data_IF_422195192133
#
_entry.id   IF_422195192133
#
_cell.length_a   1.000
_cell.length_b   1.000
_cell.length_c   1.000
_cell.angle_alpha   90.00
_cell.angle_beta   90.00
_cell.angle_gamma   90.00
#
_symmetry.space_group_name_H-M   'P 1'
#
loop_
_entity.id
_entity.type
_entity.pdbx_description
1 polymer ?
#
# COMPACT_ATOMS: atom_id res chain seq x y z
N UNK A 1 34.12 47.08 15.10
CA UNK A 1 33.34 46.67 13.62
C UNK A 1 32.17 46.35 14.59
N UNK A 2 30.85 46.60 14.36
CA UNK A 2 29.06 46.53 14.74
C UNK A 2 29.18 44.81 15.25
N UNK A 3 28.26 44.44 16.03
CA UNK A 3 27.40 45.41 16.45
C UNK A 3 26.90 44.45 17.57
N UNK A 4 26.16 45.25 18.88
CA UNK A 4 25.31 44.63 19.97
C UNK A 4 23.63 44.50 19.46
N UNK A 5 22.54 44.36 20.25
CA UNK A 5 22.12 43.63 21.45
C UNK A 5 21.03 42.93 20.96
N UNK A 6 20.48 42.08 22.09
CA UNK A 6 19.37 41.74 22.49
C UNK A 6 18.13 42.86 22.62
N UNK A 7 17.18 42.15 22.21
CA UNK A 7 15.65 42.46 22.90
C UNK A 7 15.06 43.22 24.22
N UNK A 8 14.14 43.93 23.99
CA UNK A 8 13.61 44.23 24.76
C UNK A 8 12.45 45.34 24.69
N UNK A 9 10.92 45.04 25.47
CA UNK A 9 9.42 45.50 25.16
C UNK A 9 9.39 46.92 25.71
N UNK A 10 8.35 47.86 25.64
CA UNK A 10 7.56 48.69 26.13
C UNK A 10 6.71 49.44 25.66
N UNK A 11 5.16 49.58 25.98
CA UNK A 11 4.29 50.75 26.36
C UNK A 11 3.92 51.44 25.14
N UNK A 12 2.21 52.12 24.86
CA UNK A 12 1.99 52.93 25.04
C UNK A 12 1.16 53.21 23.99
N UNK A 13 -0.33 53.41 24.01
CA UNK A 13 -1.31 54.38 23.89
C UNK A 13 -1.24 55.44 22.66
N UNK A 14 -2.27 55.07 21.76
CA UNK A 14 -3.28 56.41 21.65
C UNK A 14 -2.52 57.83 20.97
N UNK A 15 -3.32 57.64 19.59
CA UNK A 15 -3.32 59.45 18.81
C UNK A 15 -4.35 58.66 17.62
N UNK A 16 -5.77 59.85 17.75
CA UNK A 16 -6.38 59.67 16.75
C UNK A 16 -5.70 60.13 15.46
N UNK A 17 -6.36 59.47 13.95
CA UNK A 17 -6.45 60.27 12.85
C UNK A 17 -7.74 60.02 11.89
N UNK A 18 -8.18 61.03 11.72
CA UNK A 18 -9.50 60.83 11.21
C UNK A 18 -9.24 61.18 9.60
N UNK A 19 -9.90 59.92 9.09
CA UNK A 19 -9.69 59.97 7.58
C UNK A 19 -10.92 61.07 6.51
N UNK A 20 -10.38 61.49 6.14
CA UNK A 20 -11.49 62.27 4.55
C UNK A 20 -12.46 61.81 4.01
N UNK A 21 -13.82 62.54 4.34
CA UNK A 21 -15.47 62.38 3.43
C UNK A 21 -14.91 63.00 1.64
N UNK A 22 -14.88 62.49 0.89
CA UNK A 22 -15.34 62.28 -0.62
C UNK A 22 -15.20 61.02 -0.85
N UNK A 23 -16.91 60.74 -1.59
CA UNK A 23 -17.74 61.17 -2.52
C UNK A 23 -18.35 59.78 -3.49
N UNK A 24 -19.58 59.72 -3.59
CA UNK A 24 -19.97 58.57 -3.97
C UNK A 24 -20.00 58.81 -5.81
N UNK A 25 -19.47 58.13 -6.35
CA UNK A 25 -19.82 58.14 -8.06
C UNK A 25 -20.46 56.47 -7.90
N UNK A 26 -21.54 56.54 -8.63
CA UNK A 26 -21.69 55.70 -9.14
C UNK A 26 -21.74 55.29 -10.34
N UNK A 27 -20.52 54.38 -10.27
CA UNK A 27 -20.39 54.16 -11.95
C UNK A 27 -20.95 52.39 -12.56
N UNK A 28 -22.51 52.85 -13.24
CA UNK A 28 -23.35 51.64 -13.59
C UNK A 28 -22.37 50.79 -14.73
N UNK A 29 -22.03 49.41 -14.46
CA UNK A 29 -21.20 48.88 -15.33
C UNK A 29 -21.95 48.85 -16.86
N UNK A 30 -21.61 48.06 -18.21
CA UNK A 30 -21.66 48.06 -19.21
C UNK A 30 -22.96 47.13 -19.53
N UNK A 31 -23.49 47.52 -20.66
CA UNK A 31 -25.03 46.76 -20.81
C UNK A 31 -24.49 45.37 -21.63
N UNK A 32 -24.46 43.77 -21.30
CA UNK A 32 -24.26 43.04 -21.70
C UNK A 32 -24.95 42.24 -22.25
N UNK A 33 -24.80 42.47 -24.18
CA UNK A 33 -25.21 42.59 -24.89
C UNK A 33 -25.08 40.73 -25.39
N UNK A 34 -26.00 39.83 -24.96
CA UNK A 34 -26.23 38.35 -25.09
C UNK A 34 -27.02 38.17 -26.09
N UNK A 35 -26.77 38.52 -27.53
CA UNK A 35 -27.64 37.02 -28.33
C UNK A 35 -27.09 36.01 -28.08
N UNK A 36 -28.66 35.14 -27.92
CA UNK A 36 -28.63 33.60 -27.59
C UNK A 36 -27.83 33.23 -28.61
N UNK A 37 -27.23 32.06 -28.34
CA UNK A 37 -25.88 31.07 -29.87
C UNK A 37 -27.18 30.59 -30.15
N UNK A 38 -27.14 30.51 -31.39
CA UNK A 38 -27.82 29.66 -32.74
C UNK A 38 -27.89 27.99 -32.08
N UNK A 39 -28.94 27.74 -32.16
CA UNK A 39 -29.01 25.78 -31.85
C UNK A 39 -28.29 25.04 -33.25
N UNK A 40 -27.33 24.98 -32.81
CA UNK A 40 -26.37 23.74 -34.17
C UNK A 40 -25.78 22.81 -33.14
N UNK A 41 -27.44 22.10 -32.52
CA UNK A 41 -27.10 20.24 -32.26
C UNK A 41 -27.21 19.55 -33.37
N UNK A 42 -26.16 19.36 -34.18
CA UNK A 42 -26.27 18.14 -35.17
C UNK A 42 -25.49 16.97 -33.88
N UNK A 43 -26.60 15.93 -33.98
CA UNK A 43 -26.35 14.85 -34.55
C UNK A 43 -25.03 13.98 -34.02
N UNK A 44 -25.29 13.50 -32.45
CA UNK A 44 -23.96 12.74 -32.14
C UNK A 44 -24.95 12.22 -31.09
N UNK A 45 -26.16 11.20 -31.03
CA UNK A 45 -26.92 10.54 -29.93
C UNK A 45 -27.20 9.38 -30.88
N UNK A 46 -26.39 8.41 -31.01
CA UNK A 46 -26.35 6.92 -31.81
C UNK A 46 -25.24 6.59 -31.13
N UNK A 47 -24.70 5.84 -29.89
CA UNK A 47 -24.40 4.29 -29.45
C UNK A 47 -24.38 4.61 -27.53
N UNK A 48 -25.75 5.18 -27.07
CA UNK A 48 -26.02 4.09 -26.00
C UNK A 48 -26.97 3.10 -26.20
N UNK A 49 -26.07 1.94 -25.60
CA UNK A 49 -26.75 0.53 -25.33
C UNK A 49 -27.56 0.72 -23.66
N UNK A 50 -29.35 0.38 -24.10
CA UNK A 50 -30.20 0.48 -23.23
C UNK A 50 -29.58 -0.69 -21.83
N UNK A 51 -29.81 -0.28 -20.74
CA UNK A 51 -30.12 -1.47 -19.53
C UNK A 51 -31.29 -2.07 -20.10
N UNK A 52 -31.12 -3.45 -20.37
CA UNK A 52 -32.07 -4.27 -19.88
C UNK A 52 -32.15 -6.13 -20.40
N UNK A 53 -31.94 -7.22 -19.46
CA UNK A 53 -32.18 -8.38 -19.49
C UNK A 53 -31.31 -9.20 -20.03
N UNK A 54 -31.22 -10.61 -19.39
CA UNK A 54 -30.36 -11.75 -19.36
C UNK A 54 -30.74 -11.91 -21.28
N UNK A 55 -29.18 -12.06 -22.04
CA UNK A 55 -28.48 -13.16 -22.60
C UNK A 55 -27.88 -13.01 -23.46
N UNK A 56 -26.62 -13.83 -24.07
CA UNK A 56 -25.46 -13.94 -25.12
C UNK A 56 -24.73 -13.53 -25.15
N UNK A 57 -23.48 -13.60 -24.46
CA UNK A 57 -22.41 -13.80 -24.78
C UNK A 57 -21.54 -12.30 -25.66
N UNK A 58 -21.23 -11.60 -25.10
CA UNK A 58 -20.23 -10.75 -26.36
C UNK A 58 -18.72 -10.86 -25.51
N UNK A 59 -17.42 -10.75 -26.22
CA UNK A 59 -16.05 -11.13 -26.20
C UNK A 59 -15.25 -9.57 -25.95
N UNK A 60 -15.76 -9.35 -24.34
CA UNK A 60 -14.40 -8.66 -23.33
C UNK A 60 -13.55 -9.12 -24.07
N UNK A 61 -12.15 -8.48 -23.80
CA UNK A 61 -10.70 -8.32 -23.79
C UNK A 61 -10.29 -9.32 -22.67
N UNK A 62 -9.29 -10.22 -22.52
CA UNK A 62 -9.82 -11.44 -21.73
C UNK A 62 -8.67 -10.66 -20.32
N UNK A 63 -8.19 -9.43 -20.85
CA UNK A 63 -7.30 -8.37 -19.86
C UNK A 63 -8.45 -7.68 -18.91
N UNK A 64 -9.23 -6.91 -19.70
CA UNK A 64 -10.29 -6.64 -18.90
C UNK A 64 -11.67 -7.06 -18.06
N UNK A 65 -11.96 -8.18 -18.71
CA UNK A 65 -12.12 -9.17 -17.59
C UNK A 65 -11.61 -9.47 -16.24
N UNK A 66 -10.41 -10.21 -16.29
CA UNK A 66 -9.79 -10.61 -15.48
C UNK A 66 -9.74 -9.37 -14.62
N UNK A 67 -9.27 -8.30 -14.68
CA UNK A 67 -9.47 -6.76 -14.15
C UNK A 67 -10.48 -6.66 -13.27
N UNK A 68 -11.59 -6.64 -13.71
CA UNK A 68 -13.11 -6.45 -13.51
C UNK A 68 -13.22 -7.70 -11.91
N UNK A 69 -12.98 -9.39 -12.02
CA UNK A 69 -12.69 -10.33 -11.38
C UNK A 69 -12.07 -9.70 -10.20
N UNK A 70 -11.18 -9.20 -10.39
CA UNK A 70 -10.22 -8.82 -9.08
C UNK A 70 -10.45 -7.44 -8.59
N UNK A 71 -10.92 -6.78 -9.06
CA UNK A 71 -11.75 -5.46 -8.45
C UNK A 71 -12.87 -6.44 -7.61
N UNK A 72 -13.71 -6.76 -7.96
CA UNK A 72 -14.80 -7.62 -7.22
C UNK A 72 -14.36 -8.52 -6.11
N UNK A 73 -12.99 -9.20 -6.25
CA UNK A 73 -13.06 -9.63 -5.33
C UNK A 73 -12.42 -8.84 -3.99
N UNK A 74 -11.21 -7.66 -4.40
CA UNK A 74 -10.55 -6.89 -3.44
C UNK A 74 -11.77 -6.14 -2.56
N UNK A 75 -12.61 -5.38 -3.57
CA UNK A 75 -13.99 -5.07 -3.36
C UNK A 75 -14.67 -6.02 -1.68
N UNK A 76 -14.28 -7.52 -2.00
CA UNK A 76 -15.24 -8.08 -0.79
C UNK A 76 -14.14 -8.42 0.06
N UNK A 77 -12.78 -8.29 -0.16
CA UNK A 77 -12.01 -8.34 1.57
C UNK A 77 -12.39 -6.83 1.69
N UNK A 78 -12.54 -5.75 1.58
CA UNK A 78 -12.82 -4.54 1.95
C UNK A 78 -13.77 -4.44 2.98
N UNK A 79 -15.00 -4.91 2.27
CA UNK A 79 -16.32 -5.33 2.57
C UNK A 79 -16.79 -6.06 4.19
N UNK A 80 -15.57 -7.18 4.12
CA UNK A 80 -15.11 -7.91 5.10
C UNK A 80 -14.38 -7.56 6.19
N UNK A 81 -13.40 -6.79 6.04
CA UNK A 81 -12.21 -6.24 6.66
C UNK A 81 -11.65 -4.81 6.30
N UNK A 82 -12.96 -4.16 7.56
CA UNK A 82 -12.44 -2.66 6.93
C UNK A 82 -11.55 -1.36 7.62
N UNK A 83 -10.45 -2.52 7.75
CA UNK A 83 -8.82 -2.06 7.96
C UNK A 83 -7.93 -2.97 6.70
N UNK A 84 -8.63 -2.93 6.49
CA UNK A 84 -7.41 -3.66 5.10
C UNK A 84 -7.09 -2.48 4.22
N UNK A 85 -6.23 -2.88 3.66
CA UNK A 85 -5.54 -1.79 2.80
C UNK A 85 -5.06 -2.32 1.67
N UNK A 86 -5.28 -1.56 0.90
CA UNK A 86 -4.82 -1.90 -1.30
C UNK A 86 -3.01 -1.08 -1.20
N UNK A 87 -2.40 -1.89 -1.72
CA UNK A 87 -1.08 -2.07 -1.10
C UNK A 87 -0.29 -1.84 -2.80
N UNK A 88 -1.01 -2.53 -3.81
CA UNK A 88 -0.94 -1.90 -5.49
C UNK A 88 -2.26 -1.50 -5.76
N UNK A 89 -2.87 0.47 -5.94
CA UNK A 89 -3.40 0.45 -6.56
C UNK A 89 -3.64 0.65 -8.35
N UNK A 90 -2.35 0.27 -8.64
CA UNK A 90 -2.85 0.53 -10.04
C UNK A 90 -4.12 -0.85 -10.72
N UNK A 91 -3.14 -2.03 -10.13
CA UNK A 91 -3.59 -3.37 -10.25
C UNK A 91 -4.90 -3.82 -9.38
N UNK A 92 -4.99 -3.14 -8.22
CA UNK A 92 -5.61 -4.22 -7.38
C UNK A 92 -5.81 -5.32 -6.81
N UNK A 93 -4.03 -5.84 -6.95
CA UNK A 93 -3.04 -7.36 -7.25
C UNK A 93 -2.77 -7.82 -5.70
N UNK A 94 -2.97 -6.06 -4.91
CA UNK A 94 -2.11 -6.60 -3.66
C UNK A 94 -2.53 -6.02 -2.69
N UNK A 95 -3.52 -6.63 -1.49
CA UNK A 95 -3.43 -6.05 -0.31
C UNK A 95 -3.20 -7.11 1.00
N UNK A 96 -3.04 -5.43 2.36
CA UNK A 96 -2.36 -5.84 3.30
C UNK A 96 -4.00 -5.91 4.35
N UNK A 97 -3.82 -7.28 5.28
CA UNK A 97 -5.04 -7.43 5.96
C UNK A 97 -4.74 -7.42 7.51
N UNK A 98 -4.74 -6.37 8.38
CA UNK A 98 -4.47 -6.80 9.69
C UNK A 98 -5.48 -7.14 10.45
N UNK A 99 -5.23 -8.60 11.53
CA UNK A 99 -6.24 -8.95 12.16
C UNK A 99 -5.38 -8.54 13.57
N UNK A 100 -5.90 -8.56 14.44
CA UNK A 100 -5.95 -8.83 16.07
C UNK A 100 -6.43 -10.05 16.37
N UNK A 101 -5.32 -11.14 17.36
CA UNK A 101 -5.21 -12.14 17.56
C UNK A 101 -6.13 -12.15 19.48
N UNK A 102 -6.78 -13.46 19.59
CA UNK A 102 -6.91 -12.96 20.87
C UNK A 102 -5.78 -12.77 22.04
N UNK A 103 -4.78 -13.29 21.82
CA UNK A 103 -4.00 -12.34 22.49
C UNK A 103 -3.32 -11.04 22.61
N UNK A 104 -4.05 -10.40 21.77
CA UNK A 104 -4.00 -8.70 21.78
C UNK A 104 -2.84 -8.68 20.66
N UNK A 105 -2.67 -9.26 20.16
CA UNK A 105 -1.41 -8.91 19.26
C UNK A 105 -1.70 -8.99 17.91
N UNK A 106 -1.17 -8.03 16.98
CA UNK A 106 -2.03 -7.92 15.63
C UNK A 106 -0.57 -8.18 14.58
N UNK A 107 -1.29 -9.24 13.95
CA UNK A 107 -0.58 -9.28 12.57
C UNK A 107 -1.52 -9.08 11.26
N UNK A 108 -0.28 -8.58 10.41
CA UNK A 108 -0.81 -7.90 9.07
C UNK A 108 -0.33 -9.32 8.04
N UNK A 109 -1.53 -9.93 7.70
CA UNK A 109 -1.80 -10.51 6.48
C UNK A 109 -1.44 -10.19 4.96
N UNK A 110 -0.52 -10.22 4.25
CA UNK A 110 -0.32 -9.92 2.68
C UNK A 110 -1.15 -10.95 1.81
N UNK A 111 -2.03 -10.22 0.93
CA UNK A 111 -2.94 -11.25 -0.03
C UNK A 111 -2.19 -10.59 -1.33
N UNK A 112 -1.98 -11.71 -2.04
CA UNK A 112 -1.73 -11.50 -3.56
C UNK A 112 -2.34 -12.40 -4.79
N UNK A 113 -3.49 -11.53 -5.62
CA UNK A 113 -4.40 -12.21 -6.75
C UNK A 113 -2.89 -12.59 -7.96
N UNK A 114 -2.94 -13.38 -7.66
CA UNK A 114 -1.66 -13.27 -9.15
C UNK A 114 -2.19 -13.06 -10.56
N UNK A 115 -1.19 -12.92 -11.78
CA UNK A 115 -1.54 -12.69 -12.71
C UNK A 115 -2.71 -14.09 -13.47
N UNK A 116 -2.66 -15.12 -12.90
CA UNK A 116 -3.33 -16.08 -13.25
C UNK A 116 -4.88 -16.31 -12.66
N UNK A 117 -4.94 -15.66 -11.55
CA UNK A 117 -6.09 -15.22 -10.84
C UNK A 117 -7.69 -15.12 -11.76
N UNK A 118 -8.42 -15.78 -11.44
CA UNK A 118 -9.14 -16.60 -10.46
C UNK A 118 -8.71 -18.20 -10.56
N UNK A 119 -8.09 -18.10 -11.38
CA UNK A 119 -7.70 -19.84 -12.01
C UNK A 119 -6.96 -20.48 -11.22
N UNK A 120 -6.26 -19.53 -10.29
CA UNK A 120 -4.63 -19.93 -9.46
C UNK A 120 -5.75 -19.21 -8.09
N UNK A 121 -5.74 -19.78 -6.97
CA UNK A 121 -5.81 -18.99 -5.74
C UNK A 121 -4.65 -18.11 -5.34
N UNK A 122 -5.39 -17.28 -4.57
CA UNK A 122 -4.74 -16.13 -4.30
C UNK A 122 -3.42 -16.90 -3.36
N UNK A 123 -1.82 -15.98 -3.42
CA UNK A 123 -1.16 -16.43 -2.04
C UNK A 123 -1.27 -15.08 -1.35
N UNK A 124 -0.97 -15.51 0.14
CA UNK A 124 -1.38 -14.83 1.36
C UNK A 124 0.45 -15.41 2.35
N UNK A 125 0.69 -14.43 2.80
CA UNK A 125 1.92 -14.22 3.39
C UNK A 125 1.72 -13.50 5.00
N UNK A 126 2.55 -13.62 5.70
CA UNK A 126 2.62 -12.43 6.91
C UNK A 126 3.21 -11.72 6.98
N UNK A 127 3.49 -10.37 7.22
CA UNK A 127 4.34 -9.00 7.88
C UNK A 127 5.30 -9.45 8.46
N UNK A 128 5.56 -10.69 9.33
CA UNK A 128 6.26 -11.13 10.01
C UNK A 128 6.65 -12.43 10.12
N UNK A 129 7.88 -12.68 10.86
CA UNK A 129 7.81 -14.28 11.20
C UNK A 129 7.10 -15.41 11.68
N UNK A 130 5.85 -16.04 11.29
CA UNK A 130 5.19 -16.96 12.79
C UNK A 130 5.47 -17.99 12.19
N UNK A 131 5.28 -19.14 13.61
CA UNK A 131 4.92 -20.38 13.47
C UNK A 131 3.77 -20.85 13.83
N UNK A 132 3.05 -21.54 12.74
CA UNK A 132 1.74 -22.14 12.82
C UNK A 132 1.39 -22.96 11.86
N UNK A 133 0.38 -24.29 11.91
CA UNK A 133 0.11 -25.40 11.30
C UNK A 133 -0.59 -25.16 10.12
N UNK A 134 -0.92 -23.76 9.96
CA UNK A 134 -1.46 -23.10 8.47
C UNK A 134 -0.70 -22.11 7.57
N UNK A 135 1.03 -22.63 8.47
CA UNK A 135 1.93 -21.67 7.46
C UNK A 135 2.86 -22.89 7.32
N UNK A 136 3.42 -22.85 6.01
CA UNK A 136 4.67 -23.08 5.47
C UNK A 136 5.46 -23.02 5.97
N UNK A 137 7.38 -23.52 5.78
CA UNK A 137 8.29 -23.21 6.06
C UNK A 137 8.66 -22.10 5.20
N UNK A 138 7.99 -21.28 4.19
CA UNK A 138 8.50 -20.18 3.57
C UNK A 138 7.69 -19.22 3.71
N UNK A 139 6.98 -19.53 4.47
CA UNK A 139 6.18 -17.78 4.91
C UNK A 139 4.75 -17.88 4.33
N UNK A 140 4.51 -18.70 3.55
CA UNK A 140 3.09 -19.02 2.87
C UNK A 140 1.98 -19.41 3.84
N UNK A 141 0.63 -18.69 3.85
CA UNK A 141 -0.52 -19.37 4.45
C UNK A 141 -1.13 -20.39 3.55
N UNK A 142 -0.83 -21.83 3.93
CA UNK A 142 -1.44 -23.00 3.91
C UNK A 142 -2.75 -23.67 4.25
N UNK A 143 -3.80 -23.44 3.26
CA UNK A 143 -5.15 -23.59 4.47
C UNK A 143 -6.24 -24.43 3.94
N UNK A 144 -6.88 -25.04 3.87
CA UNK A 144 -8.10 -25.86 3.10
C UNK A 144 -8.85 -25.47 2.43
N UNK A 145 -9.37 -24.01 3.03
CA UNK A 145 -10.03 -23.17 1.83
C UNK A 145 -9.43 -22.28 0.98
N UNK A 146 -8.28 -22.44 0.68
CA UNK A 146 -7.82 -22.09 0.01
C UNK A 146 -6.93 -23.32 -1.36
N UNK A 147 -7.14 -24.37 -0.78
CA UNK A 147 -6.71 -25.51 -1.45
C UNK A 147 -8.23 -25.55 -2.86
N UNK A 148 -9.23 -25.96 -2.38
CA UNK A 148 -10.49 -25.81 -2.21
C UNK A 148 -11.02 -24.52 -2.97
N UNK A 149 -10.02 -23.61 -3.51
CA UNK A 149 -10.54 -22.17 -4.31
C UNK A 149 -10.94 -22.54 -5.62
N UNK A 150 -11.98 -21.71 -5.82
CA UNK A 150 -12.78 -21.98 -7.36
C UNK A 150 -13.24 -20.15 -7.47
N UNK A 151 -13.33 -20.25 -9.34
CA UNK A 151 -13.46 -18.41 -9.21
C UNK A 151 -14.74 -18.04 -9.06
N UNK A 152 -15.86 -18.97 -8.61
CA UNK A 152 -17.04 -18.42 -7.65
C UNK A 152 -16.80 -18.08 -6.54
N UNK A 153 -15.79 -18.38 -5.60
CA UNK A 153 -15.63 -18.21 -4.51
C UNK A 153 -15.42 -16.81 -3.98
N UNK A 154 -15.94 -16.25 -2.97
CA UNK A 154 -15.61 -14.74 -2.47
C UNK A 154 -14.53 -14.81 -1.88
N UNK A 155 -13.19 -14.06 -1.93
CA UNK A 155 -12.06 -13.93 -1.23
C UNK A 155 -12.50 -13.39 -0.11
N UNK A 156 -13.28 -12.69 0.34
CA UNK A 156 -13.44 -11.94 1.53
C UNK A 156 -14.02 -13.07 2.33
N UNK A 157 -14.67 -13.99 2.01
CA UNK A 157 -15.51 -14.96 3.19
C UNK A 157 -14.65 -16.36 3.11
N UNK A 158 -13.95 -16.65 2.58
CA UNK A 158 -12.77 -17.61 2.48
C UNK A 158 -11.23 -16.81 3.57
N UNK A 159 -11.05 -15.67 3.42
CA UNK A 159 -10.36 -14.87 4.33
C UNK A 159 -10.98 -14.97 5.78
N UNK A 160 -12.23 -14.90 5.54
CA UNK A 160 -12.88 -14.52 7.20
C UNK A 160 -12.40 -16.02 7.93
N UNK A 161 -12.90 -16.96 7.12
CA UNK A 161 -12.51 -18.72 7.68
C UNK A 161 -10.81 -18.58 8.00
N UNK A 162 -10.29 -18.14 7.02
CA UNK A 162 -8.67 -18.60 7.34
C UNK A 162 -7.90 -17.88 8.56
N UNK A 163 -8.79 -16.67 8.84
CA UNK A 163 -8.44 -15.48 9.82
C UNK A 163 -8.62 -15.86 11.33
N UNK A 164 -10.28 -17.05 11.26
CA UNK A 164 -10.71 -17.14 11.90
C UNK A 164 -9.90 -18.38 12.64
N UNK A 165 -9.47 -19.43 11.61
CA UNK A 165 -8.41 -20.10 12.56
C UNK A 165 -7.38 -19.71 12.74
N UNK A 166 -6.75 -19.03 12.71
CA UNK A 166 -5.53 -18.04 13.31
C UNK A 166 -6.15 -17.40 14.32
N UNK A 167 -7.15 -16.65 14.76
CA UNK A 167 -7.95 -16.38 15.93
C UNK A 167 -7.75 -17.16 17.04
N UNK A 168 -8.33 -18.35 16.12
CA UNK A 168 -8.67 -19.66 17.51
C UNK A 168 -7.50 -20.61 17.80
N UNK A 169 -6.29 -20.43 17.10
CA UNK A 169 -4.79 -20.81 17.72
C UNK A 169 -4.04 -20.02 17.24
N UNK A 170 -3.46 -19.24 17.91
CA UNK A 170 -3.12 -18.38 17.88
C UNK A 170 -1.63 -18.72 17.60
N UNK A 171 -0.53 -18.10 16.14
CA UNK A 171 0.66 -18.06 15.66
C UNK A 171 1.90 -17.74 16.97
N UNK A 172 2.48 -18.54 16.93
CA UNK A 172 4.01 -18.28 17.83
C UNK A 172 4.87 -17.74 17.06
N UNK A 173 4.90 -16.20 17.59
CA UNK A 173 6.01 -14.92 17.16
C UNK A 173 7.00 -15.56 16.96
N UNK A 174 7.78 -15.40 16.29
CA UNK A 174 9.47 -15.23 15.83
C UNK A 174 10.23 -14.00 16.40
N UNK A 175 9.70 -13.23 15.44
CA UNK A 175 10.58 -12.03 15.30
C UNK A 175 10.11 -10.88 14.14
N UNK A 176 9.67 -9.83 13.70
CA UNK A 176 9.26 -8.66 13.06
C UNK A 176 9.79 -8.91 11.47
N UNK A 177 10.94 -9.45 11.63
CA UNK A 177 11.59 -9.40 10.38
C UNK A 177 10.24 -10.20 9.11
N UNK A 178 10.68 -9.70 7.88
CA UNK A 178 9.85 -10.30 7.06
C UNK A 178 10.22 -11.90 6.96
N UNK A 179 9.60 -12.64 6.36
CA UNK A 179 9.73 -13.92 5.81
C UNK A 179 10.72 -13.87 4.28
N UNK A 180 11.38 -15.33 4.16
CA UNK A 180 12.35 -15.22 2.99
C UNK A 180 11.88 -15.01 1.72
N UNK A 181 10.85 -15.54 1.64
CA UNK A 181 9.54 -15.33 0.78
C UNK A 181 8.28 -14.30 0.48
N UNK A 182 8.42 -13.37 1.39
CA UNK A 182 7.48 -11.87 1.22
C UNK A 182 7.25 -11.69 -0.05
N UNK A 183 5.79 -11.27 0.25
CA UNK A 183 5.98 -10.92 -1.41
C UNK A 183 5.70 -9.16 -1.28
N UNK A 184 6.76 -8.89 -1.98
CA UNK A 184 7.01 -7.37 -2.23
C UNK A 184 6.25 -6.97 -3.42
N UNK A 185 6.33 -5.47 -3.41
CA UNK A 185 5.66 -4.72 -4.45
C UNK A 185 6.00 -4.92 -5.76
N UNK A 186 7.83 -5.60 -5.58
CA UNK A 186 7.74 -5.72 -7.19
C UNK A 186 7.98 -7.18 -7.71
N UNK A 187 7.37 -8.28 -6.89
CA UNK A 187 6.81 -9.64 -7.04
C UNK A 187 5.84 -9.47 -7.83
N UNK A 188 4.80 -8.28 -7.48
CA UNK A 188 3.84 -8.52 -8.13
C UNK A 188 3.86 -8.14 -9.82
N UNK A 189 4.43 -7.66 -10.30
CA UNK A 189 4.68 -7.39 -11.61
C UNK A 189 5.65 -8.28 -12.49
N UNK A 190 6.08 -9.11 -12.37
CA UNK A 190 7.06 -10.22 -13.09
C UNK A 190 6.28 -11.97 -12.11
N UNK A 191 5.34 -11.83 -12.14
CA UNK A 191 4.68 -13.25 -12.32
C UNK A 191 5.17 -14.71 -12.17
N UNK A 192 6.17 -15.08 -11.39
CA UNK A 192 6.74 -16.08 -11.13
C UNK A 192 7.46 -16.47 -9.92
N UNK A 193 6.38 -16.21 -8.71
CA UNK A 193 6.65 -17.68 -7.94
C UNK A 193 5.67 -18.82 -8.19
N UNK A 194 5.75 -19.60 -8.57
CA UNK A 194 5.12 -21.27 -8.38
C UNK A 194 6.14 -22.04 -7.26
N UNK A 195 4.94 -22.27 -6.29
CA UNK A 195 5.64 -23.06 -5.17
C UNK A 195 6.06 -24.53 -6.16
N UNK A 196 6.96 -25.06 -5.22
CA UNK A 196 7.43 -26.48 -6.16
C UNK A 196 6.42 -27.90 -5.91
N UNK A 197 5.81 -27.65 -6.82
CA UNK A 197 4.93 -28.84 -6.98
C UNK A 197 5.95 -29.96 -6.94
N UNK A 198 6.53 -30.55 -5.34
CA UNK A 198 7.25 -32.11 -5.49
C UNK A 198 8.00 -31.99 -4.65
N UNK A 199 6.64 -32.72 -3.21
CA UNK A 199 7.35 -33.53 -2.04
C UNK A 199 6.35 -34.44 -2.02
N UNK A 200 6.81 -36.07 -2.50
CA UNK A 200 6.28 -37.03 -1.90
C UNK A 200 5.49 -37.31 -0.70
N UNK A 201 4.32 -38.38 -0.76
CA UNK A 201 4.34 -38.71 0.24
C UNK A 201 5.17 -40.04 1.28
N UNK A 202 5.29 -40.31 2.30
CA UNK A 202 6.27 -41.18 2.97
C UNK A 202 5.20 -42.40 2.90
N UNK A 203 5.83 -43.42 2.39
CA UNK A 203 5.01 -45.12 2.22
C UNK A 203 4.09 -45.43 3.48
N UNK A 204 3.35 -45.39 3.65
CA UNK A 204 2.21 -45.89 4.05
C UNK A 204 1.22 -47.11 4.06
N UNK A 205 1.54 -48.31 3.99
CA UNK A 205 0.96 -49.27 4.17
C UNK A 205 -0.92 -49.17 3.79
N UNK A 206 -1.09 -50.10 2.94
CA UNK A 206 -2.21 -51.15 1.94
C UNK A 206 -3.44 -50.70 3.22
N UNK A 207 -4.70 -50.21 2.80
CA UNK A 207 -6.22 -50.69 2.62
C UNK A 207 -6.64 -50.16 2.09
N UNK A 208 -7.79 -51.28 1.44
CA UNK A 208 -9.17 -50.36 0.82
C UNK A 208 -10.10 -49.78 1.04
N UNK A 209 -11.00 -49.19 1.02
CA UNK A 209 -12.40 -48.33 0.81
C UNK A 209 -13.44 -49.79 0.42
N UNK A 210 -14.78 -49.24 1.30
CA UNK A 210 -15.83 -48.58 0.65
C UNK A 210 -16.84 -47.43 1.80
N UNK A 211 -16.95 -46.79 1.72
CA UNK A 211 -18.36 -46.41 1.60
C UNK A 211 -19.90 -46.94 2.90
N UNK A 212 -19.62 -46.05 4.08
CA UNK A 212 -21.59 -45.83 4.10
C UNK A 212 -22.11 -44.72 4.92
N UNK A 213 -23.30 -44.77 4.16
CA UNK A 213 -24.22 -43.33 4.68
C UNK A 213 -24.39 -43.04 6.36
N UNK A 214 -25.06 -42.10 6.42
CA UNK A 214 -26.01 -41.42 7.70
C UNK A 214 -25.44 -40.74 9.18
N UNK A 215 -26.07 -39.55 9.03
CA UNK A 215 -26.61 -38.88 10.47
C UNK A 215 -25.97 -38.69 11.43
N UNK A 216 -26.16 -37.39 11.86
CA UNK A 216 -25.77 -36.73 13.27
C UNK A 216 -26.84 -36.96 14.37
N UNK A 217 -25.64 -37.77 15.66
CA UNK A 217 -26.73 -36.27 16.69
C UNK A 217 -25.58 -35.48 17.94
N UNK A 218 -26.20 -34.36 18.79
CA UNK A 218 -26.13 -34.64 19.97
C UNK A 218 -25.28 -33.92 20.98
N UNK A 219 -25.13 -32.73 21.90
CA UNK A 219 -24.73 -31.73 22.86
C UNK A 219 -24.77 -33.27 24.11
N UNK A 220 -23.75 -32.90 24.88
CA UNK A 220 -23.22 -32.05 26.28
C UNK A 220 -22.08 -32.64 26.71
N UNK A 221 -21.66 -31.49 27.61
CA UNK A 221 -20.66 -31.47 28.62
C UNK A 221 -20.72 -32.13 29.72
N UNK A 222 -20.01 -31.98 30.70
CA UNK A 222 -18.38 -31.20 31.63
C UNK A 222 -18.00 -31.94 32.76
N UNK A 223 -16.86 -32.22 33.33
CA UNK A 223 -16.96 -32.14 34.53
C UNK A 223 -14.99 -32.34 34.60
N UNK A 224 -14.79 -31.14 35.22
CA UNK A 224 -14.01 -30.64 36.62
C UNK A 224 -13.26 -31.50 36.94
N UNK A 225 -11.53 -31.01 37.76
CA UNK A 225 -11.37 -30.91 38.98
C UNK A 225 -9.72 -30.36 38.60
N UNK A 226 -9.20 -29.25 39.21
CA UNK A 226 -8.54 -28.96 40.16
C UNK A 226 -7.73 -29.72 40.67
N UNK A 227 -6.23 -28.70 40.88
CA UNK A 227 -5.49 -28.88 42.09
C UNK A 227 -4.49 -27.89 42.15
N UNK A 228 -4.10 -27.25 42.99
CA UNK A 228 -2.89 -25.85 43.28
C UNK A 228 -1.46 -26.01 43.37
N UNK A 229 -0.83 -25.24 43.36
CA UNK A 229 0.52 -24.67 42.62
C UNK A 229 1.61 -24.70 44.03
N UNK A 230 2.77 -24.34 44.11
CA UNK A 230 2.99 -23.22 44.16
C UNK A 230 4.44 -22.34 43.80
N UNK A 231 4.52 -21.24 43.74
CA UNK A 231 5.52 -20.29 44.43
C UNK A 231 6.54 -19.62 43.00
N UNK A 232 6.65 -18.26 42.96
CA UNK A 232 7.31 -17.31 42.85
C UNK A 232 9.02 -17.29 42.36
N UNK A 233 9.02 -16.48 41.83
CA UNK A 233 10.50 -15.57 41.57
C UNK A 233 10.78 -14.70 40.52
N UNK A 234 10.74 -13.17 41.14
CA UNK A 234 11.48 -12.04 40.58
C UNK A 234 13.03 -12.42 40.26
N UNK A 235 13.37 -11.89 38.93
CA UNK A 235 14.21 -10.58 38.99
C UNK A 235 14.46 -9.43 38.08
N UNK A 236 14.44 -8.24 38.77
CA UNK A 236 14.79 -7.09 38.10
C UNK A 236 16.28 -7.14 37.13
N UNK A 237 16.07 -6.01 35.97
CA UNK A 237 17.60 -5.83 35.59
C UNK A 237 17.76 -4.73 34.76
N UNK A 238 18.75 -3.76 35.88
CA UNK A 238 19.15 -2.80 35.64
C UNK A 238 19.82 -2.32 34.27
N UNK A 239 20.33 -1.30 33.51
CA UNK A 239 20.45 -1.01 32.54
C UNK A 239 22.04 -0.29 33.60
N UNK A 240 23.11 -0.03 33.31
CA UNK A 240 23.64 0.94 32.42
C UNK A 240 24.56 1.38 31.45
N UNK A 241 24.92 2.35 30.63
CA UNK A 241 25.19 2.85 29.29
C UNK A 241 26.84 3.04 30.02
N UNK A 242 27.27 3.30 28.96
CA UNK A 242 29.17 4.28 28.73
C UNK A 242 30.64 3.86 28.63
N UNK A 243 31.16 3.89 27.99
CA UNK A 243 32.48 4.24 28.01
C UNK A 243 33.84 3.69 28.38
N UNK A 244 34.96 4.83 27.51
CA UNK A 244 36.16 4.33 27.88
C UNK A 244 37.15 2.97 27.58
N UNK A 245 37.67 3.20 26.65
CA UNK A 245 39.35 3.10 26.78
C UNK A 245 39.88 2.96 27.67
N UNK A 246 40.47 2.29 28.47
CA UNK A 246 41.69 2.09 29.33
C UNK A 246 42.51 0.84 28.93
N UNK A 247 44.26 1.29 28.22
CA UNK A 247 45.02 0.53 28.46
C UNK A 247 45.57 0.10 29.45
N UNK A 248 45.27 -1.57 29.34
CA UNK A 248 46.29 -2.11 30.67
C UNK A 248 46.70 -3.81 30.01
N UNK A 249 48.05 -3.71 29.96
CA UNK A 249 49.51 -4.59 29.47
C UNK A 249 48.84 -5.54 30.22
N UNK A 250 48.88 -6.57 29.86
CA UNK A 250 49.41 -8.21 30.21
C UNK A 250 50.48 -8.74 29.95
N UNK A 251 51.43 -8.67 30.66
CA UNK A 251 52.38 -10.39 31.08
C UNK A 251 51.66 -11.25 30.07
N UNK A 252 52.77 -12.27 28.70
CA UNK A 252 52.39 -13.25 28.96
C UNK A 252 51.31 -14.20 29.76
N UNK A 253 50.63 -15.11 28.97
CA UNK A 253 50.53 -16.58 29.07
C UNK A 253 49.34 -16.82 27.40
N UNK A 254 49.15 -17.99 26.88
CA UNK A 254 48.75 -18.01 25.49
C UNK A 254 47.33 -17.60 25.65
N UNK A 255 47.03 -17.13 24.80
CA UNK A 255 45.32 -17.00 24.18
C UNK A 255 45.06 -18.24 23.46
N UNK A 256 44.40 -19.45 23.94
CA UNK A 256 43.27 -20.41 23.01
C UNK A 256 42.10 -19.28 23.10
N UNK A 257 41.90 -18.33 22.42
CA UNK A 257 40.47 -17.95 22.10
C UNK A 257 39.97 -18.71 20.42
N UNK A 258 39.30 -19.45 20.17
CA UNK A 258 38.61 -19.42 18.79
C UNK A 258 37.05 -18.66 18.92
N UNK A 259 37.47 -17.81 18.08
CA UNK A 259 36.27 -16.66 17.44
C UNK A 259 36.21 -17.30 16.22
N UNK A 260 35.15 -17.82 15.76
CA UNK A 260 34.67 -18.86 15.17
C UNK A 260 34.49 -17.41 14.13
N UNK A 261 35.03 -16.52 13.32
CA UNK A 261 34.89 -15.72 12.17
C UNK A 261 35.92 -15.11 11.56
N UNK A 262 36.08 -15.76 10.53
CA UNK A 262 37.27 -15.21 9.07
C UNK A 262 38.95 -15.53 9.90
N UNK A 263 39.20 -16.58 9.96
CA UNK A 263 40.82 -17.14 10.01
C UNK A 263 40.86 -17.19 8.64
N UNK A 264 41.80 -16.32 8.34
CA UNK A 264 42.19 -16.21 6.81
C UNK A 264 43.59 -17.10 7.25
N UNK A 265 43.75 -18.64 6.31
CA UNK A 265 44.92 -20.06 6.70
C UNK A 265 46.11 -19.22 6.35
N UNK A 266 46.71 -18.57 7.03
CA UNK A 266 47.90 -18.27 7.32
C UNK A 266 48.98 -19.66 7.21
N UNK A 267 49.89 -19.83 6.30
CA UNK A 267 50.72 -20.85 6.26
C UNK A 267 51.08 -21.00 7.84
N UNK A 268 51.70 -22.18 7.91
CA UNK A 268 52.39 -22.25 9.90
C UNK A 268 53.81 -21.86 9.76
N UNK A 269 54.69 -21.25 10.75
CA UNK A 269 55.63 -20.49 10.83
C UNK A 269 56.79 -21.83 10.68
N UNK A 270 57.22 -21.87 9.93
CA UNK A 270 58.25 -23.29 9.92
C UNK A 270 59.39 -23.30 11.32
N UNK A 271 58.92 -24.46 11.93
CA UNK A 271 60.06 -24.84 13.15
C UNK A 271 61.54 -25.13 12.53
N UNK A 272 61.78 -25.67 10.92
CA UNK A 272 62.90 -26.00 10.60
C UNK A 272 62.97 -25.13 8.98
N UNK A 273 64.35 -25.13 8.82
CA UNK A 273 64.59 -24.77 7.61
C UNK A 273 65.33 -25.77 6.61
N UNK A 274 64.60 -26.36 5.77
CA UNK A 274 65.59 -27.32 5.66
C UNK A 274 66.53 -26.34 4.11
N UNK A 275 66.05 -25.43 3.78
CA UNK A 275 66.59 -24.85 3.03
C UNK A 275 68.11 -23.82 3.39
N UNK A 276 68.13 -24.34 4.67
CA UNK A 276 69.67 -23.62 5.31
C UNK A 276 70.43 -25.05 4.55
N UNK A 277 70.07 -26.38 5.04
CA UNK A 277 70.74 -27.47 4.61
C UNK A 277 71.11 -28.00 3.84
N UNK A 278 70.29 -27.16 2.81
CA UNK A 278 70.62 -27.35 1.39
C UNK A 278 71.83 -26.44 0.52
N UNK A 279 71.98 -25.30 1.72
CA UNK A 279 73.17 -24.49 1.51
C UNK A 279 74.60 -25.42 1.10
N UNK A 280 75.46 -24.81 0.10
CA UNK A 280 76.74 -25.49 0.22
C UNK A 280 77.94 -25.66 0.78
N UNK A 281 78.40 -25.84 1.76
CA UNK A 281 78.95 -25.60 3.69
C UNK A 281 78.87 -24.74 3.85
N UNK A 282 79.50 -24.59 4.92
CA UNK A 282 79.39 -23.90 5.76
C UNK A 282 80.41 -22.53 5.74
N UNK A 283 80.98 -22.21 4.62
CA UNK A 283 81.30 -20.80 4.23
C UNK A 283 80.02 -20.04 3.09
N UNK A 284 79.18 -21.02 2.58
CA UNK A 284 77.80 -20.39 2.19
C UNK A 284 76.73 -19.78 3.23
N UNK A 285 76.68 -20.25 4.55
CA UNK A 285 75.84 -20.15 5.34
C UNK A 285 76.56 -18.78 6.31
N UNK A 286 77.95 -19.11 6.38
CA UNK A 286 78.66 -17.85 6.56
C UNK A 286 78.54 -16.57 6.17
N UNK A 287 78.90 -16.74 4.49
CA UNK A 287 78.55 -15.33 3.84
C UNK A 287 76.88 -14.79 4.09
N UNK A 288 76.03 -15.78 4.03
CA UNK A 288 74.57 -15.35 4.50
C UNK A 288 74.38 -14.72 5.69
N UNK A 289 75.53 -14.98 6.79
CA UNK A 289 75.05 -14.25 7.94
C UNK A 289 76.22 -12.83 8.08
N UNK A 290 77.15 -12.88 7.51
CA UNK A 290 78.06 -11.43 7.33
C UNK A 290 77.39 -10.62 6.44
N UNK A 291 76.03 -11.02 5.61
CA UNK A 291 75.39 -10.00 4.30
C UNK A 291 73.52 -10.14 4.55
N UNK A 292 73.84 -8.61 5.16
CA UNK A 292 71.78 -8.88 5.85
C UNK A 292 71.23 -8.47 4.19
N UNK A 293 71.97 -8.65 3.02
CA UNK A 293 71.07 -8.42 1.67
C UNK A 293 71.01 -9.36 1.14
N UNK A 294 71.78 -10.42 1.43
CA UNK A 294 71.86 -11.95 0.77
C UNK A 294 70.78 -12.93 2.23
N UNK A 295 70.86 -12.21 3.16
CA UNK A 295 69.91 -12.92 4.50
C UNK A 295 68.54 -12.54 3.81
N UNK A 296 68.21 -11.60 3.51
CA UNK A 296 66.61 -11.08 3.34
C UNK A 296 66.61 -11.52 1.74
N UNK A 297 67.66 -11.76 0.81
CA UNK A 297 66.75 -12.15 -0.59
C UNK A 297 66.78 -13.45 -0.21
N UNK A 298 67.21 -14.42 0.96
CA UNK A 298 67.28 -15.94 1.30
C UNK A 298 65.71 -16.16 1.48
N UNK A 299 65.65 -15.06 3.00
CA UNK A 299 64.35 -15.02 3.71
C UNK A 299 62.90 -14.68 2.61
N UNK A 300 63.22 -13.80 1.84
CA UNK A 300 62.12 -13.98 0.77
C UNK A 300 61.69 -14.83 -0.13
N UNK A 301 63.09 -15.17 -0.83
CA UNK A 301 62.61 -16.56 -1.88
C UNK A 301 62.45 -18.20 -0.77
N UNK A 302 62.15 -17.84 0.13
CA UNK A 302 61.62 -19.16 1.37
C UNK A 302 59.88 -19.32 0.62
N UNK A 303 59.29 -20.80 0.17
CA UNK A 303 58.45 -20.60 0.23
C UNK A 303 57.13 -20.11 0.79
N UNK A 304 56.94 -20.29 2.11
CA UNK A 304 56.46 -19.56 3.34
C UNK A 304 56.14 -18.13 3.00
N UNK A 305 57.30 -17.80 2.94
CA UNK A 305 57.52 -15.94 3.23
C UNK A 305 56.59 -15.33 1.76
N UNK A 306 57.12 -16.16 0.47
CA UNK A 306 56.57 -16.35 -0.59
C UNK A 306 54.73 -16.40 -0.57
N UNK A 307 54.68 -17.09 -0.06
CA UNK A 307 52.84 -17.89 -0.21
C UNK A 307 52.04 -16.91 0.97
N UNK A 308 52.93 -16.37 1.74
CA UNK A 308 51.81 -15.49 2.85
C UNK A 308 51.95 -13.85 2.20
N UNK A 309 52.83 -13.42 1.65
CA UNK A 309 53.09 -12.31 0.36
C UNK A 309 52.00 -12.31 -0.60
N UNK A 310 52.03 -13.49 -1.14
CA UNK A 310 50.98 -13.77 -2.08
C UNK A 310 49.75 -13.81 -1.21
N UNK A 311 48.82 -14.07 -0.46
CA UNK A 311 47.50 -14.11 0.31
C UNK A 311 47.78 -12.94 0.60
N UNK A 312 48.21 -12.05 1.19
CA UNK A 312 48.11 -10.57 1.45
C UNK A 312 47.87 -9.77 0.40
N UNK A 313 48.56 -9.81 -0.40
CA UNK A 313 48.15 -9.30 -1.43
C UNK A 313 47.06 -9.82 -2.46
N UNK A 314 46.64 -10.46 -2.79
CA UNK A 314 45.13 -11.45 -2.88
C UNK A 314 44.15 -11.08 -2.15
N UNK A 315 44.29 -10.69 -0.82
CA UNK A 315 43.25 -10.44 0.13
C UNK A 315 43.11 -8.30 0.14
N UNK A 316 44.02 -7.84 -0.28
CA UNK A 316 44.18 -6.59 -0.37
C UNK A 316 43.75 -6.42 -1.81
N UNK A 317 43.95 -7.46 -2.81
CA UNK A 317 43.50 -7.17 -4.31
C UNK A 317 41.60 -7.19 -4.16
N UNK A 318 41.20 -8.50 -3.69
CA UNK A 318 39.91 -8.41 -3.14
C UNK A 318 39.17 -7.93 -2.03
N UNK A 319 39.51 -6.96 -1.34
CA UNK A 319 39.07 -6.18 -0.19
C UNK A 319 38.85 -4.98 -1.40
N UNK A 320 39.43 -4.42 -1.98
CA UNK A 320 39.88 -3.36 -3.19
C UNK A 320 38.86 -3.14 -3.97
N UNK A 321 38.53 -4.65 -4.35
CA UNK A 321 37.41 -5.03 -5.63
C UNK A 321 36.30 -4.50 -5.22
N UNK A 322 35.87 -5.55 -3.89
CA UNK A 322 34.85 -5.09 -2.90
C UNK A 322 34.38 -3.83 -2.69
N UNK A 323 35.15 -3.01 -2.26
CA UNK A 323 35.34 -1.74 -2.41
C UNK A 323 34.65 -0.85 -3.25
N UNK A 324 35.38 -1.18 -4.45
CA UNK A 324 35.37 -0.48 -6.03
C UNK A 324 33.79 -0.86 -6.45
N UNK A 325 33.73 -2.23 -5.89
CA UNK A 325 32.35 -2.46 -6.74
C UNK A 325 30.89 -1.82 -5.50
N UNK A 326 31.28 -1.80 -4.65
CA UNK A 326 30.49 -1.16 -3.41
C UNK A 326 30.23 0.04 -3.58
N UNK A 327 30.88 1.03 -3.71
CA UNK A 327 30.64 2.10 -4.52
C UNK A 327 30.03 2.03 -5.40
N UNK A 328 30.22 1.57 -6.65
CA UNK A 328 29.92 1.55 -7.91
C UNK A 328 28.58 1.55 -7.47
N UNK A 329 27.54 0.46 -6.65
CA UNK A 329 26.36 -0.14 -6.56
C UNK A 329 25.91 1.13 -5.82
N UNK A 330 26.39 1.45 -5.01
CA UNK A 330 26.01 2.93 -4.17
C UNK A 330 25.62 4.22 -5.24
N UNK A 331 26.43 4.44 -6.02
CA UNK A 331 26.40 5.46 -7.05
C UNK A 331 24.92 5.00 -8.02
N UNK A 332 25.27 4.15 -8.07
CA UNK A 332 23.80 3.44 -9.09
C UNK A 332 22.52 3.25 -8.26
N UNK A 333 22.63 2.87 -7.15
CA UNK A 333 21.32 3.33 -6.24
C UNK A 333 21.13 4.55 -5.91
N UNK A 334 22.02 5.35 -5.04
CA UNK A 334 21.55 6.57 -4.84
C UNK A 334 21.51 7.71 -6.10
N UNK A 335 21.53 7.42 -7.33
CA UNK A 335 21.60 8.24 -8.64
C UNK A 335 20.28 7.72 -9.69
N UNK A 336 20.38 6.42 -9.88
CA UNK A 336 19.65 5.95 -10.66
C UNK A 336 18.22 5.57 -10.21
N UNK A 337 18.15 4.77 -8.57
CA UNK A 337 17.03 4.40 -8.38
C UNK A 337 16.41 5.41 -7.86
N UNK A 338 17.17 6.45 -6.79
CA UNK A 338 15.90 7.87 -6.41
C UNK A 338 15.41 8.43 -7.10
N UNK A 339 16.31 8.68 -8.53
CA UNK A 339 15.92 9.64 -8.92
C UNK A 339 14.44 8.83 -9.90
N UNK A 340 14.37 7.32 -10.36
CA UNK A 340 13.37 6.82 -10.55
C UNK A 340 12.12 6.99 -9.69
N UNK A 341 12.56 6.77 -7.94
CA UNK A 341 11.53 6.50 -6.99
C UNK A 341 10.61 8.37 -7.18
N UNK A 342 11.67 9.17 -7.19
CA UNK A 342 11.18 10.70 -7.12
C UNK A 342 10.01 10.65 -8.33
N UNK A 343 11.00 10.65 -9.46
CA UNK A 343 9.54 10.50 -10.75
C UNK A 343 8.18 10.00 -10.29
N UNK A 344 8.41 8.50 -10.13
CA UNK A 344 7.36 7.73 -9.63
C UNK A 344 6.55 8.24 -8.53
N UNK A 345 7.00 9.10 -7.53
CA UNK A 345 6.59 9.76 -6.40
C UNK A 345 5.65 10.57 -7.12
N UNK A 346 5.75 11.49 -7.94
CA UNK A 346 5.89 13.21 -8.66
C UNK A 346 4.24 12.24 -9.77
N UNK A 347 4.84 11.20 -10.30
CA UNK A 347 3.33 10.57 -11.05
C UNK A 347 2.33 10.25 -10.26
N UNK A 348 2.63 9.59 -9.25
CA UNK A 348 1.25 9.34 -8.37
C UNK A 348 0.86 9.98 -8.09
N UNK A 349 1.13 11.13 -7.49
CA UNK A 349 1.09 12.79 -6.73
C UNK A 349 -0.27 13.22 -7.56
N UNK A 350 0.85 13.49 -8.71
CA UNK A 350 0.03 13.89 -10.10
C UNK A 350 -1.87 13.28 -10.36
N UNK A 351 -1.17 12.13 -10.15
CA UNK A 351 -2.92 11.12 -10.48
C UNK A 351 -3.78 10.95 -9.13
N UNK A 352 -3.41 11.28 -8.39
CA UNK A 352 -3.88 11.54 -7.31
C UNK A 352 -4.60 12.78 -6.92
N UNK A 353 -3.98 13.62 -7.07
CA UNK A 353 -4.94 14.83 -7.40
C UNK A 353 -5.50 14.88 -8.55
N UNK A 354 -5.90 14.57 -9.61
CA UNK A 354 -6.85 14.58 -10.93
C UNK A 354 -8.09 13.50 -10.20
N UNK A 355 -7.37 11.98 -9.72
CA UNK A 355 -8.61 11.35 -8.91
C UNK A 355 -9.55 12.25 -8.34
N UNK A 356 -8.84 13.03 -6.93
CA UNK A 356 -9.50 13.80 -6.56
C UNK A 356 -10.44 14.95 -7.05
N UNK A 357 -9.79 15.73 -7.82
CA UNK A 357 -10.79 16.33 -8.49
C UNK A 357 -11.67 15.74 -9.07
N UNK A 358 -11.59 15.02 -9.97
CA UNK A 358 -12.68 14.03 -10.68
C UNK A 358 -13.90 13.39 -9.94
N UNK A 359 -13.23 12.92 -8.23
CA UNK A 359 -14.25 12.66 -7.10
C UNK A 359 -14.61 13.80 -6.39
N UNK A 360 -14.47 14.87 -6.36
CA UNK A 360 -14.77 16.07 -6.26
C UNK A 360 -16.56 16.46 -7.30
N UNK A 361 -15.84 16.60 -8.54
CA UNK A 361 -16.33 16.66 -9.66
C UNK A 361 -17.57 16.38 -9.72
N UNK A 362 -17.43 14.80 -9.25
CA UNK A 362 -18.48 13.70 -9.51
C UNK A 362 -19.80 13.67 -8.27
N UNK A 363 -19.35 14.28 -7.32
CA UNK A 363 -19.69 14.42 -5.88
C UNK A 363 -20.73 15.61 -6.08
N UNK A 364 -20.11 16.78 -6.82
CA UNK A 364 -20.54 18.33 -6.82
C UNK A 364 -22.08 17.74 -7.74
N UNK A 365 -21.68 16.87 -9.04
CA UNK A 365 -22.79 16.67 -9.93
C UNK A 365 -23.98 15.63 -9.58
N UNK A 366 -23.31 14.23 -8.52
CA UNK A 366 -24.43 13.97 -8.29
C UNK A 366 -25.19 14.24 -6.93
N UNK A 367 -25.07 15.54 -6.15
CA UNK A 367 -25.43 16.20 -5.30
C UNK A 367 -26.35 17.22 -5.93
N UNK A 368 -26.32 17.78 -7.02
CA UNK A 368 -26.67 18.96 -7.80
C UNK A 368 -27.97 18.04 -9.00
N UNK A 369 -27.72 17.27 -9.13
CA UNK A 369 -28.49 16.34 -10.10
C UNK A 369 -29.46 14.74 -9.14
N UNK A 370 -29.33 15.05 -8.35
CA UNK A 370 -29.99 14.05 -7.05
C UNK A 370 -31.31 14.11 -7.26
N UNK A 371 -32.06 13.19 -7.78
CA UNK A 371 -33.32 13.36 -7.53
C UNK A 371 -34.24 14.62 -6.68
N UNK A 372 -34.01 14.07 -5.53
CA UNK A 372 -34.57 14.95 -3.99
C UNK A 372 -33.98 16.84 -4.45
N UNK A 373 -32.88 17.00 -5.09
CA UNK A 373 -32.74 18.19 -5.58
C UNK A 373 -33.15 18.61 -6.82
N UNK A 374 -33.33 17.87 -8.02
CA UNK A 374 -34.17 18.64 -9.09
C UNK A 374 -35.76 18.10 -8.61
N UNK A 375 -36.38 17.69 -7.50
CA UNK A 375 -37.59 17.89 -7.36
C UNK A 375 -37.85 19.26 -6.16
N UNK A 376 -36.81 19.16 -5.73
CA UNK A 376 -37.12 20.63 -5.06
C UNK A 376 -36.92 21.52 -5.64
N UNK A 377 -36.14 22.04 -7.09
CA UNK A 377 -35.95 22.94 -7.91
C UNK A 377 -37.50 22.61 -8.46
N UNK A 378 -37.62 21.58 -8.83
CA UNK A 378 -39.11 21.33 -9.70
C UNK A 378 -40.35 22.27 -9.29
N UNK A 379 -40.36 21.72 -7.20
CA UNK A 379 -41.43 22.49 -6.97
C UNK A 379 -41.01 24.36 -6.92
N UNK A 380 -40.39 24.47 -6.61
CA UNK A 380 -39.87 26.02 -6.68
C UNK A 380 -40.35 26.75 -8.18
N UNK A 381 -39.82 25.81 -8.72
CA UNK A 381 -40.91 26.22 -10.63
C UNK A 381 -42.40 25.85 -10.54
N UNK A 382 -42.45 25.03 -10.10
CA UNK A 382 -44.11 25.44 -10.09
C UNK A 382 -44.67 26.66 -9.39
N UNK A 383 -43.70 26.62 -7.61
CA UNK A 383 -44.83 27.80 -7.05
C UNK A 383 -44.57 29.17 -8.02
N UNK A 384 -43.24 29.00 -8.58
CA UNK A 384 -43.04 30.72 -9.48
C UNK A 384 -43.75 30.92 -10.37
N UNK A 385 -44.19 29.83 -11.02
CA UNK A 385 -45.49 30.15 -12.04
C UNK A 385 -47.40 29.95 -11.73
N UNK A 386 -46.82 29.61 -10.43
CA UNK A 386 -48.33 29.76 -9.91
C UNK A 386 -48.45 31.55 -9.28
N UNK A 387 -47.05 31.84 -8.84
CA UNK A 387 -47.09 33.49 -8.01
C UNK A 387 -47.15 34.00 -9.66
N UNK A 388 -46.50 34.10 -10.46
CA UNK A 388 -46.37 34.37 -11.76
C UNK A 388 -47.77 34.90 -12.39
N UNK A 389 -48.87 33.78 -12.28
CA UNK A 389 -50.14 33.29 -12.74
C UNK A 389 -51.30 34.42 -11.69
N UNK A 390 -50.76 34.64 -10.80
CA UNK A 390 -51.63 35.57 -9.69
C UNK A 390 -51.22 36.78 -9.79
N UNK A 391 -49.59 37.32 -10.28
CA UNK A 391 -49.16 38.34 -11.12
C UNK A 391 -50.19 38.74 -11.99
N UNK A 392 -50.34 38.07 -12.88
CA UNK A 392 -51.21 38.42 -14.33
C UNK A 392 -52.43 38.31 -14.01
N UNK A 393 -53.11 38.12 -13.07
CA UNK A 393 -54.37 38.03 -12.39
C UNK A 393 -54.49 39.53 -11.61
N UNK A 394 -53.77 39.94 -10.83
CA UNK A 394 -53.73 41.40 -10.11
C UNK A 394 -53.80 42.46 -10.80
N UNK A 395 -52.55 42.19 -12.05
CA UNK A 395 -52.51 43.61 -12.70
C UNK A 395 -53.43 43.71 -13.84
N UNK A 396 -54.20 42.64 -14.27
CA UNK A 396 -55.71 42.89 -14.70
C UNK A 396 -56.61 43.49 -13.88
N UNK A 397 -56.96 43.06 -12.74
CA UNK A 397 -57.19 43.59 -11.65
C UNK A 397 -57.38 45.23 -11.66
N UNK A 398 -55.88 45.44 -11.13
CA UNK A 398 -55.48 46.69 -11.30
C UNK A 398 -55.60 47.40 -12.50
N UNK A 399 -55.90 47.62 -13.27
CA UNK A 399 -56.37 47.85 -14.89
C UNK A 399 -57.70 48.71 -14.94
N UNK A 400 -58.06 49.83 -14.71
CA UNK A 400 -58.79 50.69 -14.50
C UNK A 400 -59.58 50.98 -15.97
N UNK A 401 -59.67 50.07 -17.01
CA UNK A 401 -60.38 50.36 -18.16
C UNK A 401 -60.34 48.98 -19.13
N UNK A 402 -60.96 47.93 -18.72
CA UNK A 402 -61.03 46.96 -19.29
C UNK A 402 -61.17 46.74 -21.15
N UNK A 403 -60.26 46.98 -21.56
CA UNK A 403 -60.67 47.34 -23.56
C UNK A 403 -60.43 45.75 -23.50
N UNK A 404 -61.61 45.41 -24.77
CA UNK A 404 -61.29 44.18 -25.27
C UNK A 404 -60.43 43.47 -25.35
N UNK A 405 -59.22 43.91 -26.51
CA UNK A 405 -57.94 43.55 -26.81
C UNK A 405 -57.10 43.62 -24.99
N UNK A 406 -57.35 44.35 -23.79
CA UNK A 406 -56.61 44.24 -22.84
C UNK A 406 -56.82 42.37 -22.03
N UNK A 407 -58.37 42.16 -22.02
CA UNK A 407 -59.03 40.45 -21.98
C UNK A 407 -58.90 40.12 -22.75
N UNK A 408 -58.46 40.00 -23.78
CA UNK A 408 -57.80 38.90 -24.68
C UNK A 408 -56.51 38.38 -24.40
N UNK A 409 -55.51 39.68 -24.23
CA UNK A 409 -54.12 39.21 -23.82
C UNK A 409 -53.62 38.95 -22.46
N UNK A 410 -54.48 39.25 -21.61
CA UNK A 410 -54.97 38.40 -20.25
C UNK A 410 -55.34 36.85 -20.06
N UNK A 411 -56.10 36.53 -21.00
CA UNK A 411 -56.64 35.49 -21.28
C UNK A 411 -55.36 34.54 -21.46
N UNK A 412 -55.01 35.06 -22.86
CA UNK A 412 -53.81 34.62 -23.37
C UNK A 412 -52.80 34.25 -22.11
N UNK A 413 -52.03 34.69 -21.75
CA UNK A 413 -51.24 35.27 -20.85
C UNK A 413 -51.26 34.40 -19.22
N UNK A 414 -52.36 34.35 -18.97
CA UNK A 414 -53.14 33.43 -17.79
C UNK A 414 -53.03 32.06 -17.97
N UNK A 415 -53.66 31.26 -19.76
CA UNK A 415 -53.94 30.52 -19.77
C UNK A 415 -52.22 29.69 -19.93
N UNK A 416 -51.56 30.72 -20.83
CA UNK A 416 -50.32 30.35 -20.70
C UNK A 416 -49.33 29.42 -19.54
N UNK A 417 -49.59 30.61 -18.29
CA UNK A 417 -48.94 29.97 -17.27
C UNK A 417 -49.83 28.80 -16.66
N UNK A 418 -50.60 28.76 -16.26
CA UNK A 418 -51.68 28.03 -15.57
C UNK A 418 -51.59 26.49 -16.04
N UNK A 419 -51.71 26.42 -18.08
CA UNK A 419 -51.16 25.33 -18.36
C UNK A 419 -49.65 25.03 -18.10
N UNK A 420 -48.61 25.70 -17.99
CA UNK A 420 -47.42 25.36 -17.84
C UNK A 420 -47.46 24.62 -16.06
N UNK A 421 -48.02 25.53 -15.31
CA UNK A 421 -48.27 24.97 -13.93
C UNK A 421 -49.01 23.07 -14.11
N UNK A 422 -49.66 23.20 -14.36
CA UNK A 422 -50.42 21.83 -14.13
C UNK A 422 -49.70 20.94 -14.92
N UNK A 423 -48.86 21.20 -16.10
CA UNK A 423 -47.75 20.69 -16.71
C UNK A 423 -46.64 19.91 -15.91
N UNK A 424 -46.04 21.50 -15.28
CA UNK A 424 -45.17 21.21 -14.11
C UNK A 424 -45.49 20.25 -13.30
N UNK A 425 -46.57 20.35 -12.46
CA UNK A 425 -47.22 19.26 -12.00
C UNK A 425 -47.03 18.01 -11.75
N UNK A 426 -47.67 17.64 -12.99
CA UNK A 426 -48.23 16.65 -13.45
C UNK A 426 -46.59 16.08 -13.95
N UNK A 427 -45.93 16.42 -14.26
CA UNK A 427 -44.46 16.08 -14.42
C UNK A 427 -44.08 15.41 -12.94
N UNK A 428 -43.92 16.53 -12.05
CA UNK A 428 -43.69 16.31 -10.46
C UNK A 428 -44.17 15.10 -10.05
N UNK A 429 -45.51 14.83 -10.06
CA UNK A 429 -45.94 13.92 -9.41
C UNK A 429 -45.56 12.26 -9.81
N UNK A 430 -45.42 12.33 -11.94
CA UNK A 430 -44.95 11.03 -12.37
C UNK A 430 -43.06 11.07 -11.88
N UNK A 431 -42.42 12.26 -11.85
CA UNK A 431 -40.66 12.20 -10.95
C UNK A 431 -41.00 11.88 -9.60
N UNK A 432 -41.63 12.37 -8.82
CA UNK A 432 -41.98 11.85 -7.61
C UNK A 432 -41.97 10.39 -7.23
N UNK A 433 -42.84 9.20 -8.14
CA UNK A 433 -43.24 8.20 -8.00
C UNK A 433 -41.91 7.62 -8.44
N UNK A 434 -41.65 7.62 -10.14
CA UNK A 434 -40.31 7.12 -10.53
C UNK A 434 -39.12 6.80 -9.48
N UNK A 435 -38.94 8.33 -9.42
CA UNK A 435 -37.47 8.07 -8.38
C UNK A 435 -37.40 8.56 -7.11
N UNK A 436 -38.62 8.91 -6.31
CA UNK A 436 -38.71 9.10 -4.71
C UNK A 436 -39.52 8.05 -4.10
N UNK A 437 -38.99 6.84 -3.95
CA UNK A 437 -39.60 5.78 -3.47
C UNK A 437 -39.42 5.71 -2.12
#
# INVERSE_FOLDING_TARGET
MYNNNNNSSFYSSGTGFVPPTQGYSYQQPPPINTQPPINNMNSSFSNLPKTSYYSGTTTTTTADQAQRIRQLQADSIIKRFHNAKIVSTLDNNVLDVPITLKNGQQITFRVLMQQAFPQQPPLITTLCTIKHANVDLSGYVVHPQLRQWTQQSSLGDVLTIVFRDFINTPPNYISDELPKNHITKTTANIGMITPPIGSTPPPGLNQTSPLMFNQPPINQPPMTSSTYPPNNTIPSMTNPMTNSMTSTVPTNTQPTFQDSSCMIPLPNIPTNFSEISLLEGVDAVQKLLDSEELFKQFIENLSFTREAKNIYQDLRNANMDIAKRSVEKDEQINNTLKEQITQKKAEVDRLLDQVQFLQNKQQQLSQRYAPTQLLIMLNEKIDEVDNESEQVGDLFLDSPTAEPHQVKEFIDKYLEKRTLYYLRRQKRDRFKDTYIK
#
